data_IF_522578476260
#
_entry.id   IF_522578476260
#
_cell.length_a   1.000
_cell.length_b   1.000
_cell.length_c   1.000
_cell.angle_alpha   90.00
_cell.angle_beta   90.00
_cell.angle_gamma   90.00
#
_symmetry.space_group_name_H-M   'P 1'
#
loop_
_entity.id
_entity.type
_entity.pdbx_description
1 polymer ?
#
# COMPACT_ATOMS: atom_id res chain seq x y z
N UNK A 1 21.82 24.23 18.09
CA UNK A 1 20.57 23.47 17.23
C UNK A 1 21.07 22.38 16.57
N UNK A 2 20.98 20.98 17.59
CA UNK A 2 21.54 19.85 17.52
C UNK A 2 20.31 19.19 15.62
N UNK A 3 20.93 19.20 14.72
CA UNK A 3 19.78 18.62 14.05
C UNK A 3 20.09 16.93 13.89
N UNK A 4 19.65 16.24 14.36
CA UNK A 4 19.74 14.97 14.64
C UNK A 4 18.95 13.89 13.21
N UNK A 5 20.05 13.51 12.59
CA UNK A 5 19.12 12.49 11.42
C UNK A 5 19.52 11.05 11.72
N UNK A 6 18.49 10.10 11.29
CA UNK A 6 17.63 8.99 11.59
C UNK A 6 18.09 8.51 10.11
N UNK A 7 18.09 7.24 9.90
CA UNK A 7 18.45 6.64 8.59
C UNK A 7 18.04 4.90 9.09
N UNK A 8 17.20 4.32 8.66
CA UNK A 8 16.55 3.15 8.96
C UNK A 8 16.19 2.55 7.27
N UNK A 9 15.78 1.71 7.87
CA UNK A 9 15.30 0.57 6.28
C UNK A 9 14.57 -0.55 7.21
N UNK A 10 13.29 -1.03 5.93
CA UNK A 10 12.56 -1.52 6.71
C UNK A 10 12.23 -3.09 4.91
N UNK A 11 12.68 -4.23 5.68
CA UNK A 11 12.08 -5.34 4.82
C UNK A 11 10.76 -5.27 5.42
N UNK A 12 9.71 -5.92 4.70
CA UNK A 12 8.37 -6.38 4.75
C UNK A 12 8.39 -7.52 3.99
N UNK A 13 7.35 -8.43 3.88
CA UNK A 13 6.33 -9.45 3.59
C UNK A 13 4.38 -9.54 3.56
N UNK A 14 3.84 -9.32 2.63
CA UNK A 14 2.75 -9.37 2.85
C UNK A 14 2.17 -10.26 2.49
N UNK A 15 0.86 -11.31 2.75
CA UNK A 15 0.57 -12.49 1.97
C UNK A 15 -1.11 -11.80 2.20
N UNK A 16 -1.39 -11.71 1.11
CA UNK A 16 -2.93 -11.30 0.41
C UNK A 16 -3.78 -12.45 -0.07
N UNK A 17 -5.25 -12.59 0.63
CA UNK A 17 -5.76 -13.40 0.18
C UNK A 17 -7.23 -12.76 0.33
N UNK A 18 -8.07 -13.10 -1.34
CA UNK A 18 -9.31 -12.44 -1.74
C UNK A 18 -9.94 -13.62 -2.25
N UNK A 19 -10.81 -14.41 -1.38
CA UNK A 19 -11.98 -15.20 -1.77
C UNK A 19 -12.87 -14.17 -3.07
N UNK A 20 -13.32 -15.39 -3.65
CA UNK A 20 -14.46 -15.24 -4.58
C UNK A 20 -15.80 -14.02 -4.36
N UNK A 21 -15.78 -13.22 -5.07
CA UNK A 21 -17.45 -11.80 -4.31
C UNK A 21 -17.89 -11.36 -5.75
N UNK A 22 -19.02 -11.80 -5.91
CA UNK A 22 -20.00 -11.08 -6.89
C UNK A 22 -19.31 -11.50 -8.36
N UNK A 23 -19.03 -12.91 -8.65
CA UNK A 23 -18.63 -13.34 -9.49
C UNK A 23 -17.01 -12.71 -10.31
N UNK A 24 -16.20 -12.57 -9.29
CA UNK A 24 -15.37 -11.94 -9.57
C UNK A 24 -13.96 -12.87 -8.93
N UNK A 25 -13.44 -13.70 -9.91
CA UNK A 25 -12.30 -14.59 -9.67
C UNK A 25 -11.34 -14.17 -8.53
N UNK A 26 -11.28 -15.24 -7.18
CA UNK A 26 -10.46 -14.84 -6.07
C UNK A 26 -9.27 -14.88 -6.69
N UNK A 27 -8.19 -14.30 -5.84
CA UNK A 27 -6.77 -14.29 -6.05
C UNK A 27 -5.71 -14.19 -4.91
N UNK A 28 -5.06 -15.29 -4.39
CA UNK A 28 -3.57 -14.81 -3.79
C UNK A 28 -2.27 -13.95 -4.01
N UNK A 29 -2.41 -12.62 -3.62
CA UNK A 29 -0.88 -11.75 -3.98
C UNK A 29 -0.25 -11.91 -2.68
N UNK A 30 1.55 -12.16 -3.07
CA UNK A 30 2.33 -12.06 -2.42
C UNK A 30 2.92 -11.04 -2.52
N UNK A 31 3.50 -9.95 -1.94
CA UNK A 31 4.22 -8.81 -1.92
C UNK A 31 5.39 -8.96 -0.70
N UNK A 32 6.68 -9.39 -1.36
CA UNK A 32 8.19 -8.75 -0.78
C UNK A 32 8.60 -7.29 -1.13
N UNK A 33 9.06 -6.57 -0.26
CA UNK A 33 9.86 -5.63 -0.43
C UNK A 33 10.81 -5.00 0.85
N UNK A 34 11.49 -4.20 0.26
CA UNK A 34 12.11 -3.22 1.14
C UNK A 34 11.88 -1.47 0.92
N UNK A 35 11.99 -0.88 1.81
CA UNK A 35 12.03 0.51 2.48
C UNK A 35 13.13 1.06 3.12
N UNK A 36 14.08 1.90 2.49
CA UNK A 36 14.70 3.11 3.12
C UNK A 36 14.37 4.73 3.52
N UNK A 37 14.65 4.73 4.41
CA UNK A 37 14.64 6.04 5.05
C UNK A 37 15.27 7.05 5.22
N UNK A 38 15.22 7.99 5.26
CA UNK A 38 16.02 9.16 6.26
C UNK A 38 15.31 10.28 6.56
N UNK A 39 15.72 10.62 7.82
CA UNK A 39 14.30 11.51 8.40
C UNK A 39 15.36 12.44 9.05
N UNK A 40 15.13 13.81 9.32
CA UNK A 40 15.60 14.68 10.02
C UNK A 40 14.63 15.51 10.96
N UNK A 41 15.14 16.18 12.37
CA UNK A 41 14.50 17.10 12.95
C UNK A 41 14.64 18.78 12.70
N UNK A 42 13.92 18.98 11.76
CA UNK A 42 14.15 20.09 11.13
C UNK A 42 13.86 21.50 12.38
N UNK A 43 13.30 21.24 12.92
CA UNK A 43 13.30 21.87 14.64
C UNK A 43 12.97 20.81 15.67
N UNK A 44 13.08 21.26 17.03
CA UNK A 44 12.32 20.38 18.27
C UNK A 44 11.30 20.02 18.35
N UNK A 45 10.35 20.55 17.54
CA UNK A 45 8.84 20.02 17.40
C UNK A 45 8.61 19.36 15.95
N UNK A 46 9.31 19.03 14.78
CA UNK A 46 9.04 18.77 13.23
C UNK A 46 10.13 18.24 13.11
N UNK A 47 9.74 17.13 12.78
CA UNK A 47 10.49 16.02 12.21
C UNK A 47 9.90 15.89 10.55
N UNK A 48 10.94 15.96 9.42
CA UNK A 48 10.41 15.37 7.99
C UNK A 48 11.61 14.28 7.73
N UNK A 49 11.11 13.37 6.68
CA UNK A 49 11.70 12.19 6.05
C UNK A 49 11.42 12.05 4.78
N UNK A 50 12.19 11.49 3.99
CA UNK A 50 12.01 11.07 3.03
C UNK A 50 12.41 9.43 2.77
N UNK A 51 11.54 8.59 1.81
CA UNK A 51 12.02 7.57 1.79
C UNK A 51 11.77 6.99 0.51
N UNK A 52 12.39 5.80 -0.10
CA UNK A 52 12.01 5.01 -0.85
C UNK A 52 11.67 3.39 -1.14
N UNK A 53 11.19 2.93 -1.96
CA UNK A 53 10.88 1.17 -1.55
C UNK A 53 10.55 0.73 -2.72
N UNK A 54 11.09 -0.56 -2.98
CA UNK A 54 11.02 -1.35 -3.71
C UNK A 54 10.11 -2.48 -3.49
N UNK A 55 9.20 -2.89 -4.47
CA UNK A 55 8.46 -3.98 -4.26
C UNK A 55 8.27 -4.60 -5.12
N UNK A 56 7.94 -6.32 -4.91
CA UNK A 56 8.24 -7.20 -5.75
C UNK A 56 6.45 -7.83 -5.44
N UNK A 57 5.65 -7.97 -6.15
CA UNK A 57 4.12 -9.27 -5.91
C UNK A 57 3.89 -9.92 -7.01
N UNK A 58 3.94 -10.68 -6.79
CA UNK A 58 3.30 -12.07 -7.40
C UNK A 58 1.92 -12.61 -7.24
N UNK A 59 0.96 -12.32 -8.08
CA UNK A 59 -0.61 -12.55 -7.92
C UNK A 59 -0.44 -13.94 -8.90
N UNK A 60 -1.53 -14.82 -7.87
CA UNK A 60 -1.68 -16.11 -9.04
C UNK A 60 -3.14 -15.48 -8.45
N UNK A 61 -3.78 -16.01 -9.78
CA UNK A 61 -5.12 -15.95 -9.71
C UNK A 61 -6.01 -17.57 -9.91
N UNK A 62 -7.08 -17.61 -9.51
CA UNK A 62 -8.04 -18.35 -8.59
C UNK A 62 -9.49 -18.48 -9.32
N UNK A 63 -9.83 -20.04 -9.13
CA UNK A 63 -11.36 -20.06 -10.31
C UNK A 63 -11.51 -19.97 -11.53
N UNK A 64 -11.93 -19.47 -12.24
CA UNK A 64 -12.35 -19.17 -13.60
C UNK A 64 -10.67 -18.78 -14.38
N UNK A 65 -10.38 -18.16 -13.89
CA UNK A 65 -8.84 -17.89 -14.10
C UNK A 65 -7.77 -18.62 -13.48
N UNK A 66 -7.72 -19.37 -13.35
CA UNK A 66 -6.85 -20.63 -12.78
C UNK A 66 -6.21 -20.62 -13.70
N UNK A 67 -4.50 -20.28 -13.84
CA UNK A 67 -3.61 -20.55 -14.94
C UNK A 67 -2.96 -19.09 -14.82
N UNK A 68 -3.44 -17.79 -14.51
CA UNK A 68 -3.29 -16.26 -14.77
C UNK A 68 -1.97 -16.27 -13.89
N UNK A 69 -1.16 -15.66 -14.36
CA UNK A 69 -0.43 -14.96 -13.71
C UNK A 69 0.19 -13.23 -13.50
N UNK A 70 0.03 -12.93 -12.69
CA UNK A 70 0.20 -10.86 -12.97
C UNK A 70 1.65 -11.11 -11.86
N UNK A 71 2.66 -10.10 -12.61
CA UNK A 71 4.09 -9.97 -11.72
C UNK A 71 4.02 -8.64 -11.71
N UNK A 72 4.04 -8.04 -10.90
CA UNK A 72 4.14 -6.33 -10.38
C UNK A 72 5.34 -6.06 -9.94
N UNK A 73 6.57 -5.35 -10.29
CA UNK A 73 7.15 -4.52 -9.84
C UNK A 73 7.17 -2.93 -9.48
N UNK A 74 7.14 -2.61 -8.43
CA UNK A 74 6.50 -0.98 -7.89
C UNK A 74 7.97 -0.41 -7.27
N UNK A 75 8.10 0.69 -7.56
CA UNK A 75 9.42 1.62 -7.38
C UNK A 75 8.11 2.60 -6.59
N UNK A 76 8.14 3.01 -5.41
CA UNK A 76 7.90 3.68 -4.65
C UNK A 76 8.71 4.72 -3.73
N UNK A 77 8.25 6.27 -4.27
CA UNK A 77 8.68 7.14 -3.15
C UNK A 77 8.08 7.79 -2.53
N UNK A 78 8.20 8.18 -0.77
CA UNK A 78 7.67 8.75 0.34
C UNK A 78 8.21 9.97 0.88
N UNK A 79 7.61 11.18 0.93
CA UNK A 79 7.68 12.21 2.18
C UNK A 79 7.08 12.07 3.11
N UNK A 80 7.31 11.90 4.64
CA UNK A 80 6.46 12.11 5.34
C UNK A 80 7.27 13.20 6.24
N UNK A 81 6.22 14.09 7.00
CA UNK A 81 6.66 14.67 8.83
C UNK A 81 5.56 14.18 9.94
N UNK A 82 6.37 14.74 10.62
CA UNK A 82 5.10 14.68 12.18
C UNK A 82 5.64 16.24 12.96
N UNK A 83 4.80 16.64 13.46
CA UNK A 83 4.64 18.00 14.13
C UNK A 83 4.20 18.42 15.16
N UNK A 84 4.73 18.16 16.26
CA UNK A 84 4.35 18.20 17.58
C UNK A 84 3.21 19.61 17.54
N UNK A 85 2.04 19.67 17.72
CA UNK A 85 1.80 21.50 18.16
C UNK A 85 1.28 21.73 19.17
N UNK A 86 0.81 21.02 19.82
CA UNK A 86 1.12 21.60 21.94
C UNK A 86 1.41 20.29 22.61
N UNK A 87 1.48 21.07 23.72
CA UNK A 87 1.99 19.81 24.51
C UNK A 87 0.74 18.25 24.76
N UNK A 88 1.23 17.16 24.27
CA UNK A 88 0.76 16.46 24.01
C UNK A 88 0.27 15.79 22.55
N UNK A 89 -0.18 17.05 22.11
CA UNK A 89 -0.78 17.02 20.87
C UNK A 89 0.24 16.99 19.26
N UNK A 90 -0.11 15.94 18.82
CA UNK A 90 0.46 15.91 17.33
C UNK A 90 -0.14 15.81 16.09
N UNK A 91 0.02 16.08 14.90
CA UNK A 91 -0.27 15.89 13.40
C UNK A 91 0.89 14.99 12.90
N UNK A 92 0.91 14.49 12.05
CA UNK A 92 1.52 13.62 11.50
C UNK A 92 0.93 13.34 9.97
N UNK A 93 1.98 13.89 8.91
CA UNK A 93 1.50 13.30 7.16
C UNK A 93 2.54 12.78 6.40
N UNK A 94 1.77 12.26 5.35
CA UNK A 94 3.00 11.50 4.41
C UNK A 94 2.36 11.25 3.03
N UNK A 95 2.86 11.60 2.12
CA UNK A 95 2.45 11.81 0.72
C UNK A 95 3.30 10.20 -0.29
N UNK A 96 2.81 9.60 -0.86
CA UNK A 96 3.46 8.58 -1.27
C UNK A 96 3.21 8.67 -2.64
N UNK A 97 3.99 8.62 -3.78
CA UNK A 97 4.17 8.20 -4.68
C UNK A 97 4.50 6.99 -5.50
N UNK A 98 4.11 6.22 -6.47
CA UNK A 98 4.38 4.48 -6.95
C UNK A 98 4.16 4.42 -8.06
N UNK A 99 5.33 4.17 -8.94
CA UNK A 99 5.19 3.65 -10.33
C UNK A 99 4.98 1.58 -10.22
N UNK A 100 4.35 1.44 -10.78
CA UNK A 100 4.12 -0.01 -10.90
C UNK A 100 4.25 -0.38 -12.09
N UNK A 101 5.03 -1.38 -12.26
CA UNK A 101 5.64 -1.77 -13.98
C UNK A 101 4.23 -3.36 -13.52
N UNK A 102 3.24 -3.46 -14.23
CA UNK A 102 2.33 -4.48 -14.37
C UNK A 102 2.46 -5.40 -15.43
N UNK A 103 2.96 -6.47 -15.26
CA UNK A 103 2.89 -7.95 -16.66
C UNK A 103 1.81 -9.10 -16.23
N UNK A 104 0.93 -9.03 -16.71
CA UNK A 104 -0.09 -9.32 -17.04
C UNK A 104 -0.05 -10.45 -18.38
N UNK A 105 -0.07 -11.76 -17.83
CA UNK A 105 -0.21 -12.87 -18.49
C UNK A 105 -1.39 -13.82 -18.23
N UNK A 106 -2.39 -13.49 -19.34
CA UNK A 106 -3.57 -14.71 -19.24
C UNK A 106 -4.23 -15.42 -20.28
N UNK A 107 -4.21 -16.69 -19.83
CA UNK A 107 -4.89 -18.04 -20.73
C UNK A 107 -5.90 -17.36 -21.35
N UNK A 108 -5.96 -17.72 -22.66
CA UNK A 108 -7.44 -17.77 -23.36
C UNK A 108 -7.50 -19.05 -24.30
N UNK A 109 -8.79 -19.57 -23.82
CA UNK A 109 -9.00 -20.73 -24.37
C UNK A 109 -10.05 -20.62 -25.77
N UNK A 110 -9.39 -21.09 -26.57
CA UNK A 110 -10.75 -21.12 -28.15
C UNK A 110 -10.69 -22.06 -28.39
N UNK A 111 -11.64 -22.52 -28.89
CA UNK A 111 -11.88 -23.49 -30.13
C UNK A 111 -11.76 -23.18 -31.81
N UNK A 112 -11.19 -24.19 -32.03
CA UNK A 112 -10.79 -24.53 -33.44
C UNK A 112 -11.90 -24.71 -34.50
N UNK A 113 -12.24 -24.87 -35.45
CA UNK A 113 -13.24 -25.03 -36.59
C UNK A 113 -13.43 -26.61 -36.62
N UNK A 114 -12.77 -27.14 -36.03
CA UNK A 114 -12.54 -29.14 -35.70
C UNK A 114 -13.00 -28.91 -34.58
N UNK A 115 -13.20 -28.18 -33.41
CA UNK A 115 -13.54 -28.58 -32.28
C UNK A 115 -12.66 -28.76 -31.07
N UNK A 116 -11.63 -28.42 -31.29
CA UNK A 116 -10.39 -29.08 -30.50
C UNK A 116 -9.87 -27.30 -29.96
N UNK A 117 -9.90 -27.89 -28.40
CA UNK A 117 -9.73 -26.51 -27.81
C UNK A 117 -7.86 -25.86 -27.63
N UNK A 118 -7.56 -24.81 -28.35
CA UNK A 118 -6.42 -24.69 -28.39
C UNK A 118 -5.96 -23.24 -27.43
N UNK A 119 -4.91 -23.23 -26.43
CA UNK A 119 -4.33 -22.09 -25.60
C UNK A 119 -3.65 -21.02 -26.67
N UNK A 120 -4.52 -19.96 -26.33
CA UNK A 120 -3.42 -18.86 -26.10
C UNK A 120 -3.00 -18.12 -25.19
N UNK A 121 -1.79 -17.10 -25.28
CA UNK A 121 -1.83 -16.26 -23.68
C UNK A 121 -1.68 -14.84 -24.53
N UNK A 122 -2.60 -13.89 -23.70
CA UNK A 122 -2.85 -12.85 -24.21
C UNK A 122 -1.68 -12.32 -22.97
N UNK A 123 -0.46 -11.52 -23.15
CA UNK A 123 0.12 -10.37 -22.86
C UNK A 123 -0.44 -9.30 -22.76
N UNK A 124 -0.38 -8.90 -21.06
CA UNK A 124 -0.79 -7.36 -21.16
C UNK A 124 0.45 -6.54 -20.36
N UNK A 125 1.33 -5.60 -20.63
CA UNK A 125 2.39 -4.58 -19.85
C UNK A 125 1.50 -3.28 -19.94
N UNK A 126 1.60 -2.55 -18.63
CA UNK A 126 1.00 -1.84 -18.38
C UNK A 126 1.66 -1.28 -16.84
N UNK A 127 2.02 -0.08 -16.94
CA UNK A 127 3.07 0.87 -15.93
C UNK A 127 1.15 1.74 -15.07
N UNK A 128 1.16 1.20 -13.80
CA UNK A 128 0.41 1.90 -12.87
C UNK A 128 1.09 3.23 -12.60
N UNK A 129 0.36 4.05 -12.16
CA UNK A 129 0.92 5.18 -11.40
C UNK A 129 -0.01 5.33 -10.13
N UNK A 130 0.42 5.17 -8.81
CA UNK A 130 -0.41 5.29 -7.70
C UNK A 130 -0.15 6.43 -6.56
N UNK A 131 -0.47 7.90 -6.46
CA UNK A 131 -0.22 8.72 -5.33
C UNK A 131 -1.29 8.81 -4.62
N UNK A 132 -0.81 8.52 -3.16
CA UNK A 132 -1.50 8.57 -2.00
C UNK A 132 -1.07 9.89 -1.09
N UNK A 133 -1.48 10.18 -0.01
CA UNK A 133 -1.81 11.18 0.86
C UNK A 133 -2.65 10.62 2.41
N UNK A 134 -1.69 10.68 3.39
CA UNK A 134 -2.10 10.40 4.44
C UNK A 134 -2.12 11.98 5.66
N UNK A 135 -2.97 12.32 6.34
CA UNK A 135 -2.95 13.14 7.42
C UNK A 135 -3.68 12.38 8.51
N UNK A 136 -2.82 12.76 9.37
CA UNK A 136 -3.66 11.98 10.92
C UNK A 136 -3.28 13.33 12.33
N UNK A 137 -4.01 13.23 13.26
CA UNK A 137 -3.60 13.73 14.31
C UNK A 137 -3.82 13.50 15.66
N UNK A 138 -3.00 13.27 16.63
CA UNK A 138 -2.93 12.28 17.66
C UNK A 138 -2.96 13.33 18.87
N UNK A 139 -3.36 12.65 20.48
CA UNK A 139 -3.11 13.37 21.16
C UNK A 139 -2.61 12.08 22.44
N UNK A 140 -1.75 11.98 23.31
CA UNK A 140 -0.98 11.44 23.80
C UNK A 140 -1.32 11.45 25.18
N UNK A 141 -2.08 10.55 26.00
CA UNK A 141 -2.89 10.65 27.00
C UNK A 141 -2.13 9.27 28.26
N UNK A 142 -1.51 10.28 28.99
CA UNK A 142 -0.87 9.11 30.23
C UNK A 142 -1.73 8.71 30.53
N UNK A 143 -2.24 7.54 30.26
CA UNK A 143 -3.61 7.06 31.03
C UNK A 143 -3.24 6.75 32.63
N UNK A 144 -1.77 6.13 33.00
CA UNK A 144 -0.87 5.55 33.95
C UNK A 144 0.57 5.95 34.10
N UNK A 145 1.29 5.52 34.97
CA UNK A 145 2.44 5.33 35.22
C UNK A 145 3.14 4.42 34.38
N UNK A 146 3.67 5.07 33.05
CA UNK A 146 3.99 4.16 32.20
C UNK A 146 3.17 3.55 30.88
N UNK A 147 1.73 4.20 31.10
CA UNK A 147 0.96 3.82 30.15
C UNK A 147 0.30 5.00 29.19
N UNK A 148 1.22 4.74 28.02
CA UNK A 148 0.82 5.92 26.70
C UNK A 148 -0.40 5.66 26.22
N UNK A 149 -1.82 5.87 25.92
CA UNK A 149 -2.69 5.75 25.21
C UNK A 149 -2.78 7.20 24.23
N UNK A 150 -2.97 6.75 22.83
CA UNK A 150 -2.58 7.98 21.80
C UNK A 150 -3.95 7.60 20.80
N UNK A 151 -4.99 8.17 21.38
CA UNK A 151 -6.10 8.51 20.09
C UNK A 151 -5.76 8.97 19.02
N UNK A 152 -6.04 8.77 17.66
CA UNK A 152 -5.55 9.30 16.93
C UNK A 152 -6.86 9.53 15.75
N UNK A 153 -7.33 10.52 14.83
CA UNK A 153 -8.06 10.45 13.66
C UNK A 153 -7.57 11.11 12.50
N UNK A 154 -7.79 11.12 11.41
CA UNK A 154 -7.52 11.53 9.98
C UNK A 154 -8.29 11.04 8.79
N UNK A 155 -7.54 11.56 7.56
CA UNK A 155 -7.85 11.19 6.49
C UNK A 155 -7.21 10.24 5.59
N UNK A 156 -7.29 9.58 4.96
CA UNK A 156 -6.06 8.87 4.04
C UNK A 156 -6.87 9.40 2.67
N UNK A 157 -6.03 9.54 1.37
CA UNK A 157 -6.36 9.52 -0.09
C UNK A 157 -5.40 8.81 -0.98
N UNK A 158 -5.86 8.15 -1.58
CA UNK A 158 -5.48 7.77 -2.88
C UNK A 158 -6.23 7.66 -4.13
N UNK A 159 -5.08 7.48 -4.66
CA UNK A 159 -5.52 7.54 -6.25
C UNK A 159 -4.10 6.75 -7.31
N UNK A 160 -4.99 5.86 -7.78
CA UNK A 160 -4.34 5.15 -8.46
C UNK A 160 -4.70 5.01 -10.19
N UNK A 161 -3.58 5.28 -11.07
CA UNK A 161 -4.25 5.71 -12.53
C UNK A 161 -3.69 4.38 -13.65
N UNK A 162 -4.23 3.68 -13.88
CA UNK A 162 -3.60 2.44 -14.89
C UNK A 162 -3.42 3.46 -15.98
N UNK A 163 -2.08 3.08 -16.85
CA UNK A 163 -1.92 3.22 -18.55
C UNK A 163 -2.89 2.92 -19.25
N UNK A 164 -2.88 3.42 -20.36
CA UNK A 164 -3.85 2.74 -21.58
C UNK A 164 -3.07 1.96 -21.98
N UNK A 165 -3.25 0.54 -22.11
CA UNK A 165 -2.78 -0.64 -22.46
C UNK A 165 -3.61 -1.35 -23.29
N UNK A 166 -3.00 -1.69 -24.71
CA UNK A 166 -3.53 -2.72 -25.75
C UNK A 166 -3.22 -4.53 -25.21
N UNK A 167 -4.08 -4.95 -24.99
CA UNK A 167 -3.31 -6.48 -25.13
C UNK A 167 -2.52 -6.79 -26.18
N UNK A 168 -2.15 -7.77 -26.21
CA UNK A 168 -1.04 -8.23 -27.25
C UNK A 168 -0.73 -9.82 -26.99
N UNK A 169 -0.66 -10.51 -28.28
CA UNK A 169 -0.21 -11.53 -28.24
C UNK A 169 -1.62 -12.74 -28.60
N UNK A 170 -2.69 -12.43 -29.11
CA UNK A 170 -4.23 -13.19 -29.54
C UNK A 170 -4.18 -12.46 -31.04
N UNK A 171 -4.77 -13.31 -31.61
CA UNK A 171 -4.85 -13.01 -33.02
C UNK A 171 -6.17 -12.19 -33.70
N UNK A 172 -7.18 -12.64 -32.64
CA UNK A 172 -9.07 -12.42 -32.71
C UNK A 172 -9.28 -11.69 -31.49
N UNK A 173 -8.97 -11.40 -30.16
CA UNK A 173 -9.45 -11.03 -28.88
C UNK A 173 -9.10 -10.38 -28.16
N UNK A 174 -7.81 -9.40 -29.11
CA UNK A 174 -7.11 -8.43 -28.40
C UNK A 174 -7.89 -6.92 -27.38
N UNK A 175 -8.02 -7.32 -26.24
CA UNK A 175 -9.09 -5.67 -25.81
C UNK A 175 -7.93 -4.52 -25.40
N UNK A 176 -8.80 -3.12 -25.85
CA UNK A 176 -7.98 -1.95 -25.18
C UNK A 176 -8.57 -1.70 -24.23
N UNK A 177 -7.69 -1.85 -23.47
CA UNK A 177 -8.37 -1.56 -21.88
C UNK A 177 -7.84 0.19 -21.90
N UNK A 178 -9.07 0.93 -22.04
CA UNK A 178 -8.61 2.51 -21.67
C UNK A 178 -8.26 2.81 -20.24
N UNK A 179 -7.27 3.64 -19.93
CA UNK A 179 -7.16 4.33 -18.66
C UNK A 179 -8.42 4.37 -17.74
N UNK A 180 -8.38 3.67 -16.57
CA UNK A 180 -8.99 4.04 -15.21
C UNK A 180 -8.44 4.61 -14.46
N UNK A 181 -9.21 5.30 -14.18
CA UNK A 181 -8.52 6.01 -12.68
C UNK A 181 -9.53 5.63 -11.49
N UNK A 182 -8.94 5.19 -10.45
CA UNK A 182 -10.06 5.10 -8.89
C UNK A 182 -9.01 5.96 -8.22
N UNK A 183 -9.61 7.27 -7.31
CA UNK A 183 -9.95 7.44 -6.39
C UNK A 183 -10.55 6.95 -4.80
N UNK A 184 -9.77 6.94 -3.65
CA UNK A 184 -10.78 6.18 -2.60
C UNK A 184 -10.33 7.43 -1.72
N UNK A 185 -10.92 7.94 -0.66
CA UNK A 185 -10.94 8.75 0.09
C UNK A 185 -11.34 7.90 1.70
N UNK A 186 -10.23 7.66 2.49
CA UNK A 186 -11.30 7.17 3.64
C UNK A 186 -10.64 7.87 4.91
N UNK A 187 -11.81 7.63 5.67
CA UNK A 187 -11.71 8.44 7.33
C UNK A 187 -10.67 6.91 8.24
N UNK A 188 -9.83 7.65 8.98
CA UNK A 188 -9.48 6.87 9.66
C UNK A 188 -9.39 7.33 11.48
N UNK A 189 -9.72 6.55 12.18
CA UNK A 189 -9.99 6.49 13.50
C UNK A 189 -9.54 5.80 14.40
N UNK A 190 -8.79 5.99 15.46
CA UNK A 190 -8.07 4.29 16.13
C UNK A 190 -7.67 4.93 17.15
N UNK A 191 -6.93 4.02 18.09
CA UNK A 191 -5.87 4.48 19.14
C UNK A 191 -4.67 3.40 19.02
N UNK A 192 -3.24 4.17 19.93
CA UNK A 192 -2.37 3.41 19.88
C UNK A 192 -2.10 3.03 21.03
N UNK A 193 -2.09 2.12 21.70
CA UNK A 193 -1.52 1.93 23.76
C UNK A 193 -0.07 1.37 23.62
N UNK A 194 0.91 2.42 24.14
CA UNK A 194 2.66 1.82 24.36
C UNK A 194 2.16 1.45 26.30
N UNK A 195 3.23 0.18 26.24
CA UNK A 195 3.20 0.36 27.37
C UNK A 195 4.57 0.81 28.17
N UNK A 196 5.05 0.59 29.03
CA UNK A 196 6.21 0.90 30.07
C UNK A 196 7.27 0.28 29.77
N UNK A 197 8.56 1.04 29.74
CA UNK A 197 9.77 0.51 29.37
C UNK A 197 10.30 -1.20 30.15
N UNK A 198 10.45 -1.96 29.07
CA UNK A 198 10.66 -2.83 30.54
C UNK A 198 12.29 -3.09 29.90
N UNK A 199 12.99 -3.04 31.21
CA UNK A 199 14.58 -3.40 30.72
C UNK A 199 14.73 -4.86 30.98
N UNK A 200 15.25 -5.81 30.18
CA UNK A 200 15.73 -6.85 29.67
C UNK A 200 17.31 -6.55 29.46
N UNK A 201 17.87 -6.73 30.78
CA UNK A 201 19.18 -6.67 30.89
C UNK A 201 19.53 -5.00 30.31
N UNK A 202 20.42 -5.05 28.96
CA UNK A 202 20.86 -3.87 28.12
C UNK A 202 19.99 -3.91 27.36
N UNK A 203 19.07 -4.33 27.10
CA UNK A 203 17.96 -4.42 26.21
C UNK A 203 16.67 -3.15 27.07
N UNK A 204 16.12 -2.46 26.35
CA UNK A 204 14.88 -1.43 26.74
C UNK A 204 13.85 -2.27 25.01
N UNK A 205 12.58 -2.56 26.11
CA UNK A 205 11.60 -3.21 25.22
C UNK A 205 10.49 -2.10 25.50
N UNK A 206 9.69 -1.83 24.39
CA UNK A 206 8.73 -0.81 24.08
C UNK A 206 7.62 -1.65 23.99
N UNK A 207 6.77 -2.41 24.64
CA UNK A 207 5.04 -2.80 24.08
C UNK A 207 4.54 -2.16 23.73
N UNK A 208 3.77 -2.03 22.02
CA UNK A 208 2.98 -1.42 21.53
C UNK A 208 1.87 -2.29 20.69
N UNK A 209 0.65 -1.65 20.89
CA UNK A 209 -0.80 -2.22 20.26
C UNK A 209 -1.28 -1.51 19.68
N UNK A 210 -1.90 -1.29 18.70
CA UNK A 210 -2.47 -0.18 17.46
C UNK A 210 -3.57 -0.72 17.01
N UNK A 211 -5.07 0.15 17.14
CA UNK A 211 -6.41 -0.35 16.71
C UNK A 211 -7.05 1.20 15.60
N UNK A 212 -6.93 0.20 14.49
CA UNK A 212 -7.28 1.27 13.46
C UNK A 212 -8.68 0.71 12.82
N UNK A 213 -10.19 1.45 12.79
CA UNK A 213 -11.33 1.71 12.16
C UNK A 213 -10.77 2.58 10.86
N UNK A 214 -11.01 1.68 9.61
CA UNK A 214 -10.72 2.56 8.22
C UNK A 214 -11.88 2.73 7.38
N UNK A 215 -12.78 3.89 7.69
CA UNK A 215 -14.02 3.57 6.71
C UNK A 215 -14.19 4.49 5.24
N UNK A 216 -14.78 3.75 4.70
CA UNK A 216 -14.56 4.49 2.78
C UNK A 216 -15.45 5.57 3.22
N UNK A 217 -15.49 6.40 3.02
CA UNK A 217 -15.90 7.69 3.18
C UNK A 217 -16.50 8.19 1.13
N UNK A 218 -15.65 7.71 0.43
CA UNK A 218 -15.73 8.18 -0.87
C UNK A 218 -14.90 7.56 -2.00
N UNK A 219 -15.38 7.42 -2.92
CA UNK A 219 -14.55 6.72 -3.95
C UNK A 219 -15.24 5.98 -5.48
N UNK A 220 -13.86 6.88 -6.78
CA UNK A 220 -14.94 6.71 -7.79
C UNK A 220 -14.07 5.72 -8.77
N UNK A 221 -14.58 4.88 -9.70
CA UNK A 221 -13.88 4.60 -10.65
C UNK A 221 -14.46 5.20 -11.64
N UNK A 222 -13.47 5.41 -12.42
CA UNK A 222 -14.04 5.88 -14.21
C UNK A 222 -14.92 5.07 -14.68
N UNK A 223 -15.38 5.29 -15.74
CA UNK A 223 -16.01 4.01 -16.46
C UNK A 223 -15.93 3.85 -17.48
#
# INVERSE_FOLDING_TARGET
DNVAYGIWAKPFYTDAHRSKKGGLAGYKAKTTGVVIGLDTLANDNLMIGAAIGITKTDIKHQDYKKGDKTDVNGFSFSLYGAQQLVEHFFAQGSAIFSLNRVKNKSQRYFFDANGKTNKQIAAGNYDNMTFGGNLMVGYDYNAMQGVLVTPMAGLSYLKSSDENYKETGTTVANKQVNSKFSDRTDLVVGAKVAGGTMNVTDLAVYPEAHAFVVHKVNGRLSK
#
